data_IF_261559180090
#
_entry.id   IF_261559180090
#
_cell.length_a   1.000
_cell.length_b   1.000
_cell.length_c   1.000
_cell.angle_alpha   90.00
_cell.angle_beta   90.00
_cell.angle_gamma   90.00
#
_symmetry.space_group_name_H-M   'P 1'
#
loop_
_entity.id
_entity.type
_entity.pdbx_description
1 polymer ?
#
# COMPACT_ATOMS: atom_id res chain seq x y z
N UNK A 1 10.93 5.50 26.34
CA UNK A 1 11.08 4.62 25.02
C UNK A 1 10.40 2.95 25.12
N UNK A 2 11.36 2.33 26.09
CA UNK A 2 10.73 0.82 26.16
C UNK A 2 9.34 0.47 26.54
N UNK A 3 8.78 1.09 27.37
CA UNK A 3 7.54 1.44 28.07
C UNK A 3 6.25 1.51 26.55
N UNK A 4 6.94 2.25 26.13
CA UNK A 4 5.87 2.80 24.30
C UNK A 4 6.31 1.51 23.55
N UNK A 5 7.38 0.83 23.12
CA UNK A 5 7.09 0.02 22.54
C UNK A 5 6.96 -1.39 23.03
N UNK A 6 6.87 -1.96 24.13
CA UNK A 6 6.23 -2.40 24.90
C UNK A 6 4.72 -2.81 24.81
N UNK A 7 4.16 -1.88 24.29
CA UNK A 7 2.45 -1.34 24.37
C UNK A 7 2.19 -1.53 23.05
N UNK A 8 3.49 -0.82 22.38
CA UNK A 8 2.33 -1.03 21.03
C UNK A 8 3.02 -2.40 19.82
N UNK A 9 4.16 -2.97 20.59
CA UNK A 9 4.30 -4.71 20.14
C UNK A 9 3.35 -5.45 20.55
N UNK A 10 2.58 -5.29 21.44
CA UNK A 10 1.56 -6.23 22.59
C UNK A 10 0.25 -5.66 22.12
N UNK A 11 0.06 -4.25 21.27
CA UNK A 11 -0.62 -4.43 20.70
C UNK A 11 -0.79 -4.98 19.34
N UNK A 12 0.33 -4.46 18.54
CA UNK A 12 -0.14 -5.30 17.44
C UNK A 12 0.53 -7.11 17.09
N UNK A 13 0.86 -7.39 18.28
CA UNK A 13 0.30 -8.82 18.65
C UNK A 13 -0.87 -9.03 18.30
N UNK A 14 -1.55 -8.63 19.24
CA UNK A 14 -2.93 -8.68 19.09
C UNK A 14 -4.07 -8.55 18.03
N UNK A 15 -3.85 -7.24 17.28
CA UNK A 15 -4.22 -7.02 16.72
C UNK A 15 -4.33 -7.11 15.08
N UNK A 16 -2.46 -7.94 14.57
CA UNK A 16 -2.52 -8.25 13.66
C UNK A 16 -2.04 -9.99 13.65
N UNK A 17 -2.11 -10.34 15.00
CA UNK A 17 -2.27 -11.57 15.03
C UNK A 17 -3.07 -12.13 14.86
N UNK A 18 -4.57 -11.71 15.28
CA UNK A 18 -5.82 -12.36 15.40
C UNK A 18 -7.17 -11.68 14.79
N UNK A 19 -6.92 -10.68 14.88
CA UNK A 19 -8.24 -9.41 15.20
C UNK A 19 -8.51 -9.28 13.58
N UNK A 20 -7.17 -8.68 13.33
CA UNK A 20 -7.29 -7.97 11.90
C UNK A 20 -7.49 -8.86 10.73
N UNK A 21 -6.67 -10.15 10.77
CA UNK A 21 -6.86 -11.32 10.05
C UNK A 21 -8.16 -11.56 9.87
N UNK A 22 -8.80 -12.11 10.86
CA UNK A 22 -10.40 -11.89 10.59
C UNK A 22 -11.19 -11.11 10.33
N UNK A 23 -11.22 -10.06 10.51
CA UNK A 23 -12.06 -8.64 10.12
C UNK A 23 -11.58 -8.72 8.78
N UNK A 24 -10.62 -8.58 8.32
CA UNK A 24 -10.09 -8.24 6.63
C UNK A 24 -10.80 -9.23 5.66
N UNK A 25 -10.17 -10.45 6.43
CA UNK A 25 -9.92 -11.92 5.66
C UNK A 25 -11.75 -12.33 5.84
N UNK A 26 -12.39 -12.06 6.62
CA UNK A 26 -14.03 -12.30 6.94
C UNK A 26 -14.43 -11.52 6.30
N UNK A 27 -14.26 -10.13 5.92
CA UNK A 27 -14.55 -8.75 4.87
C UNK A 27 -15.07 -9.37 3.21
N UNK A 28 -13.89 -9.54 3.34
CA UNK A 28 -13.25 -10.02 2.01
C UNK A 28 -14.10 -11.58 1.40
N UNK A 29 -14.46 -12.10 2.21
CA UNK A 29 -14.59 -13.51 2.25
C UNK A 29 -16.45 -13.34 2.25
N UNK A 30 -17.14 -12.37 3.11
CA UNK A 30 -18.49 -12.06 3.44
C UNK A 30 -19.27 -11.24 1.92
N UNK A 31 -17.92 -10.27 1.49
CA UNK A 31 -18.27 -9.29 -0.14
C UNK A 31 -18.15 -10.29 -0.93
N UNK A 32 -17.34 -11.35 -1.07
CA UNK A 32 -17.18 -12.37 -2.10
C UNK A 32 -17.98 -13.20 -2.45
N UNK A 33 -18.48 -13.61 -1.58
CA UNK A 33 -19.43 -14.64 -1.42
C UNK A 33 -20.87 -13.81 -1.56
N UNK A 34 -21.20 -13.02 -1.19
CA UNK A 34 -22.58 -12.32 -1.47
C UNK A 34 -22.61 -11.27 -2.76
N UNK A 35 -21.54 -11.18 -3.54
CA UNK A 35 -21.54 -10.10 -4.84
C UNK A 35 -21.17 -11.39 -5.71
N UNK A 36 -21.09 -12.86 -5.00
CA UNK A 36 -21.24 -13.97 -6.10
C UNK A 36 -19.70 -14.13 -6.91
N UNK A 37 -18.45 -13.65 -6.50
CA UNK A 37 -17.54 -13.79 -6.78
C UNK A 37 -17.21 -12.76 -8.08
N UNK A 38 -17.27 -11.68 -8.02
CA UNK A 38 -17.39 -10.35 -8.56
C UNK A 38 -16.07 -10.21 -9.31
N UNK A 39 -14.68 -10.27 -8.31
CA UNK A 39 -13.50 -10.49 -8.64
C UNK A 39 -13.48 -11.90 -10.21
N UNK A 40 -14.32 -12.82 -10.13
CA UNK A 40 -14.05 -13.38 -11.36
C UNK A 40 -14.85 -12.92 -12.41
N UNK A 41 -16.11 -12.83 -11.70
CA UNK A 41 -17.00 -12.61 -13.19
C UNK A 41 -16.96 -10.96 -13.52
N UNK A 42 -15.99 -9.88 -13.31
CA UNK A 42 -16.35 -8.94 -13.88
C UNK A 42 -15.08 -7.87 -13.80
N UNK A 43 -13.94 -8.87 -13.48
CA UNK A 43 -12.51 -8.65 -13.54
C UNK A 43 -12.22 -7.92 -14.69
N UNK A 44 -12.83 -8.58 -16.21
CA UNK A 44 -12.43 -8.08 -17.91
C UNK A 44 -12.96 -6.63 -18.19
N UNK A 45 -14.41 -6.45 -17.03
CA UNK A 45 -14.71 -5.29 -17.28
C UNK A 45 -13.76 -4.52 -16.53
N UNK A 46 -13.92 -4.23 -15.38
CA UNK A 46 -13.14 -3.48 -14.82
C UNK A 46 -11.60 -3.05 -15.50
N UNK A 47 -11.29 -4.62 -15.99
CA UNK A 47 -9.48 -4.29 -16.73
C UNK A 47 -9.45 -3.16 -18.45
N UNK A 48 -10.36 -3.51 -18.53
CA UNK A 48 -11.21 -2.58 -20.08
C UNK A 48 -11.61 -1.27 -19.18
N UNK A 49 -12.29 -0.93 -18.25
CA UNK A 49 -12.23 0.46 -17.86
C UNK A 49 -11.08 0.95 -17.44
N UNK A 50 -9.95 0.29 -16.56
CA UNK A 50 -8.97 0.76 -16.40
C UNK A 50 -7.85 1.62 -17.44
N UNK A 51 -7.82 0.26 -18.55
CA UNK A 51 -6.89 0.28 -19.33
C UNK A 51 -7.57 1.10 -20.18
N UNK A 52 -8.73 1.23 -20.61
CA UNK A 52 -9.26 2.11 -21.41
C UNK A 52 -9.38 3.36 -21.73
N UNK A 53 -9.05 3.80 -20.50
CA UNK A 53 -9.00 5.12 -19.92
C UNK A 53 -7.80 5.78 -19.28
N UNK A 54 -6.79 5.08 -20.07
CA UNK A 54 -5.50 5.81 -19.87
C UNK A 54 -5.18 6.79 -21.32
N UNK A 55 -5.47 8.35 -20.30
CA UNK A 55 -4.91 9.73 -20.85
C UNK A 55 -4.48 10.23 -20.28
N UNK A 56 -2.39 10.57 -20.73
CA UNK A 56 -1.67 11.17 -20.30
C UNK A 56 -1.86 12.60 -20.91
N UNK A 57 -2.94 12.99 -21.23
CA UNK A 57 -2.69 14.61 -21.83
C UNK A 57 -3.51 14.91 -20.91
N UNK A 58 -4.18 14.62 -19.37
CA UNK A 58 -4.62 15.17 -18.43
C UNK A 58 -5.85 16.29 -18.64
N UNK A 59 -7.65 15.65 -18.71
CA UNK A 59 -8.64 16.41 -18.84
C UNK A 59 -8.53 17.51 -17.44
N UNK A 60 -8.50 18.70 -17.78
CA UNK A 60 -8.78 20.06 -16.78
C UNK A 60 -10.04 19.82 -16.56
N UNK A 61 -10.64 19.73 -14.79
CA UNK A 61 -11.67 19.84 -13.96
C UNK A 61 -11.43 21.42 -13.27
N UNK A 62 -12.52 21.99 -13.51
CA UNK A 62 -12.32 22.98 -12.41
C UNK A 62 -13.53 22.80 -10.95
N UNK A 63 -13.91 21.32 -11.05
CA UNK A 63 -14.67 21.36 -9.97
C UNK A 63 -13.32 20.79 -8.37
N UNK A 64 -12.26 20.93 -8.54
CA UNK A 64 -11.64 19.49 -7.38
C UNK A 64 -11.85 18.60 -7.85
N UNK A 65 -12.98 17.73 -9.04
CA UNK A 65 -12.56 16.25 -8.66
C UNK A 65 -11.39 15.85 -10.13
N UNK A 66 -11.01 14.55 -9.88
CA UNK A 66 -10.01 13.85 -10.48
C UNK A 66 -10.54 12.94 -11.94
N UNK A 67 -10.34 13.32 -13.03
CA UNK A 67 -10.25 11.78 -13.86
C UNK A 67 -10.38 10.75 -13.25
N UNK A 68 -11.26 9.50 -14.18
CA UNK A 68 -10.92 8.29 -13.58
C UNK A 68 -9.51 7.82 -13.72
N UNK A 69 -8.94 8.53 -14.53
CA UNK A 69 -7.23 7.80 -14.77
C UNK A 69 -6.48 8.35 -13.70
N UNK A 70 -7.08 9.63 -13.20
CA UNK A 70 -6.02 10.56 -12.05
C UNK A 70 -6.54 9.61 -11.02
N UNK A 71 -7.45 9.04 -10.72
CA UNK A 71 -8.48 8.63 -9.39
C UNK A 71 -7.64 7.64 -9.26
N UNK A 72 -7.59 6.94 -10.10
CA UNK A 72 -7.00 5.35 -10.25
C UNK A 72 -5.28 5.62 -10.03
N UNK A 73 -4.51 6.45 -10.81
CA UNK A 73 -3.43 6.91 -10.78
C UNK A 73 -2.96 6.84 -8.91
N UNK A 74 -3.60 7.69 -8.66
CA UNK A 74 -3.50 8.11 -7.14
C UNK A 74 -3.60 6.78 -6.20
N UNK A 75 -4.81 6.48 -6.45
CA UNK A 75 -5.14 4.94 -5.71
C UNK A 75 -3.69 3.75 -5.79
N UNK A 76 -3.41 3.41 -7.08
CA UNK A 76 -2.04 2.74 -7.41
C UNK A 76 -0.50 3.03 -6.57
N UNK A 77 -0.80 4.58 -6.89
CA UNK A 77 0.43 5.44 -6.12
C UNK A 77 0.45 5.17 -4.73
N UNK A 78 -0.43 5.16 -3.91
CA UNK A 78 -0.91 4.90 -2.71
C UNK A 78 -0.62 3.69 -1.99
N UNK A 79 -1.06 2.65 -3.31
CA UNK A 79 -0.84 1.30 -2.78
C UNK A 79 0.60 0.69 -3.03
N UNK A 80 0.87 1.05 -4.57
CA UNK A 80 2.72 0.62 -5.09
C UNK A 80 3.87 1.45 -4.46
N UNK A 81 4.47 0.54 -3.25
CA UNK A 81 5.26 1.36 -2.23
C UNK A 81 6.59 0.95 -1.55
N UNK A 82 6.94 0.71 -0.70
CA UNK A 82 7.92 -0.01 -0.27
C UNK A 82 7.54 -1.10 0.16
N UNK A 83 5.39 -1.28 0.21
CA UNK A 83 5.04 -2.74 0.37
C UNK A 83 5.56 -4.13 -0.83
N UNK A 84 5.80 -3.47 -1.70
CA UNK A 84 6.12 -4.33 -2.91
C UNK A 84 7.38 -4.41 -2.47
N UNK A 85 7.97 -3.86 -2.37
CA UNK A 85 9.85 -4.12 -2.57
C UNK A 85 10.35 -4.80 -1.00
N UNK A 86 10.30 -3.80 -0.01
CA UNK A 86 10.54 -4.06 1.19
C UNK A 86 9.64 -4.98 1.80
N UNK A 87 8.02 -4.74 1.73
CA UNK A 87 7.50 -5.41 2.75
C UNK A 87 7.23 -6.61 1.65
N UNK A 88 7.35 -7.38 0.61
CA UNK A 88 7.53 -8.88 -0.02
C UNK A 88 9.01 -9.40 0.94
N UNK A 89 9.95 -8.87 0.67
CA UNK A 89 11.22 -9.15 1.25
C UNK A 89 11.26 -9.62 2.76
N UNK A 90 10.57 -8.50 3.49
CA UNK A 90 10.30 -8.39 5.00
C UNK A 90 9.63 -10.05 5.13
N UNK A 91 8.47 -9.65 4.19
CA UNK A 91 7.09 -11.12 4.32
C UNK A 91 7.82 -12.40 4.32
N UNK A 92 7.97 -12.68 3.18
CA UNK A 92 9.14 -13.88 2.75
C UNK A 92 10.50 -14.80 3.97
N UNK A 93 10.96 -13.47 4.22
CA UNK A 93 12.09 -13.60 5.75
C UNK A 93 11.26 -14.34 6.78
N UNK A 94 10.45 -13.49 7.36
CA UNK A 94 9.77 -13.29 8.52
C UNK A 94 8.73 -14.82 8.68
N UNK A 95 7.70 -14.93 7.02
CA UNK A 95 6.95 -15.84 7.09
C UNK A 95 7.19 -16.94 6.51
N UNK A 96 8.20 -17.41 5.43
CA UNK A 96 8.75 -18.23 4.50
C UNK A 96 8.13 -17.75 2.73
N UNK A 97 8.57 -18.55 2.11
CA UNK A 97 8.51 -18.24 0.85
C UNK A 97 6.66 -18.88 0.56
N UNK A 98 6.23 -19.01 1.48
CA UNK A 98 4.41 -19.67 2.08
C UNK A 98 4.05 -18.30 2.42
N UNK A 99 4.32 -17.69 2.78
CA UNK A 99 3.97 -16.27 3.32
C UNK A 99 3.41 -15.55 2.00
N UNK A 100 3.75 -15.89 0.54
CA UNK A 100 3.17 -15.30 -0.38
C UNK A 100 2.28 -15.65 -0.96
N UNK A 101 1.55 -16.89 -0.92
CA UNK A 101 1.02 -18.08 -1.05
C UNK A 101 -0.73 -17.05 -0.29
N UNK A 102 -0.50 -17.16 0.99
CA UNK A 102 -1.10 -16.28 1.65
C UNK A 102 -1.73 -14.90 1.38
N UNK A 103 -0.83 -14.09 1.28
CA UNK A 103 -0.33 -12.73 0.61
C UNK A 103 -1.61 -12.84 -0.49
N UNK A 104 -1.93 -14.09 -1.78
CA UNK A 104 -2.39 -14.10 -2.68
C UNK A 104 -3.54 -13.95 -2.44
N UNK A 105 -4.39 -14.78 -1.77
CA UNK A 105 -5.39 -15.41 -0.62
C UNK A 105 -5.93 -14.63 -0.24
N UNK A 106 -5.10 -13.26 0.71
CA UNK A 106 -5.71 -12.29 1.09
C UNK A 106 -6.30 -10.92 0.13
N UNK A 107 -5.45 -11.20 -0.73
CA UNK A 107 -5.54 -10.14 -1.95
C UNK A 107 -6.77 -10.52 -3.07
N UNK A 108 -6.80 -11.44 -3.13
CA UNK A 108 -8.14 -11.94 -3.81
C UNK A 108 -9.07 -11.67 -2.92
N UNK A 109 -9.36 -11.88 -1.59
CA UNK A 109 -10.91 -11.37 -0.97
C UNK A 109 -10.56 -10.50 -1.10
N UNK A 110 -9.56 -9.28 -1.00
CA UNK A 110 -9.44 -8.41 -0.69
C UNK A 110 -9.85 -7.25 -1.54
N UNK A 111 -9.93 -7.95 -3.17
CA UNK A 111 -10.15 -6.94 -4.29
C UNK A 111 -12.09 -7.08 -4.38
N UNK A 112 -12.87 -7.90 -3.26
CA UNK A 112 -13.98 -8.09 -3.30
C UNK A 112 -14.50 -6.62 -2.10
N UNK A 113 -13.72 -6.55 -1.42
CA UNK A 113 -13.68 -5.48 -0.19
C UNK A 113 -13.17 -3.78 -0.58
N UNK A 114 -12.35 -3.96 -1.72
CA UNK A 114 -11.95 -2.73 -1.98
C UNK A 114 -13.28 -2.29 -3.28
N UNK A 115 -13.52 -3.02 -3.83
CA UNK A 115 -14.78 -2.98 -4.59
C UNK A 115 -15.69 -2.06 -3.78
N UNK A 116 -16.19 -2.52 -2.69
CA UNK A 116 -17.53 -1.84 -1.92
C UNK A 116 -17.14 -0.74 -1.09
N UNK A 117 -15.81 -0.67 -0.84
CA UNK A 117 -14.96 0.90 -0.58
C UNK A 117 -15.39 1.43 -1.63
N UNK A 118 -15.01 1.61 -2.38
CA UNK A 118 -14.56 2.53 -3.84
C UNK A 118 -16.32 3.10 -3.87
N UNK A 119 -16.90 2.04 -4.23
CA UNK A 119 -18.66 1.33 -4.40
C UNK A 119 -19.55 2.81 -3.61
N UNK A 120 -19.01 2.48 -2.00
CA UNK A 120 -19.37 3.63 -1.04
C UNK A 120 -18.97 4.93 -0.83
N UNK A 121 -17.67 5.31 -1.36
CA UNK A 121 -16.96 6.35 -1.35
C UNK A 121 -17.46 6.99 -2.39
N UNK A 122 -17.97 6.71 -3.41
CA UNK A 122 -18.39 7.28 -4.77
C UNK A 122 -20.27 7.63 -4.60
N UNK A 123 -21.10 6.82 -3.46
CA UNK A 123 -22.42 6.98 -3.57
C UNK A 123 -22.22 8.31 -1.68
N UNK A 124 -21.48 8.32 -1.41
CA UNK A 124 -21.51 8.74 -0.08
C UNK A 124 -20.33 10.16 -0.33
N UNK A 125 -19.87 10.26 -1.61
CA UNK A 125 -19.01 11.41 -1.83
C UNK A 125 -19.70 13.00 -1.34
N UNK A 126 -19.52 14.22 -0.76
CA UNK A 126 -19.98 15.28 -0.66
C UNK A 126 -19.21 16.52 -1.40
N UNK A 127 -20.22 17.58 -1.95
CA UNK A 127 -19.27 18.93 -2.05
C UNK A 127 -19.59 19.56 -1.20
N UNK A 128 -18.30 20.41 -0.86
CA UNK A 128 -18.03 21.06 -0.01
C UNK A 128 -17.29 22.38 -0.78
N UNK A 129 -17.73 23.49 -0.35
CA UNK A 129 -17.08 24.85 -0.86
C UNK A 129 -16.19 24.81 -2.88
N UNK A 130 -17.79 24.25 -3.42
CA UNK A 130 -17.11 23.60 -4.80
C UNK A 130 -16.28 22.90 -4.69
N UNK A 131 -15.96 21.76 -4.16
CA UNK A 131 -14.61 20.37 -4.27
C UNK A 131 -15.73 19.32 -3.70
N UNK A 132 -15.06 18.19 -4.80
CA UNK A 132 -15.94 17.25 -4.27
C UNK A 132 -15.17 16.58 -3.22
N UNK A 133 -15.48 15.96 -2.29
CA UNK A 133 -14.64 15.49 -1.06
C UNK A 133 -15.48 13.98 -1.08
N UNK A 134 -14.74 12.96 -0.08
CA UNK A 134 -15.34 11.91 0.51
C UNK A 134 -14.31 10.89 0.90
N UNK A 135 -14.72 9.74 1.28
CA UNK A 135 -14.03 8.85 1.87
C UNK A 135 -14.97 7.65 3.36
N UNK A 136 -13.84 7.41 3.61
CA UNK A 136 -14.55 6.37 4.96
C UNK A 136 -15.57 7.47 5.81
N UNK A 137 -15.04 8.63 6.44
CA UNK A 137 -15.51 9.43 7.44
C UNK A 137 -16.92 9.88 6.45
N UNK A 138 -17.23 9.79 5.30
CA UNK A 138 -18.96 10.01 5.16
C UNK A 138 -19.50 9.09 5.00
N UNK A 139 -19.21 7.87 4.51
CA UNK A 139 -20.10 6.66 4.92
C UNK A 139 -19.79 5.82 6.02
N UNK A 140 -18.79 6.37 6.76
CA UNK A 140 -19.45 5.73 8.72
C UNK A 140 -20.01 6.46 9.22
N UNK A 141 -20.29 7.82 8.95
CA UNK A 141 -20.96 8.39 9.53
C UNK A 141 -22.83 8.50 8.99
N UNK A 142 -22.88 7.53 7.58
CA UNK A 142 -24.09 7.22 6.76
C UNK A 142 -24.20 6.12 7.66
N UNK A 143 -23.12 5.10 7.95
CA UNK A 143 -23.80 3.29 8.48
C UNK A 143 -24.28 3.27 9.95
N UNK A 144 -23.77 4.74 10.87
CA UNK A 144 -23.91 4.60 12.30
C UNK A 144 -24.44 6.18 12.42
N UNK A 145 -25.75 6.06 12.93
CA UNK A 145 -26.60 7.56 13.15
C UNK A 145 -26.01 8.29 13.89
N UNK A 146 -26.17 9.55 14.54
CA UNK A 146 -25.76 10.16 15.85
C UNK A 146 -24.36 10.50 16.12
N UNK A 147 -24.32 10.56 17.37
CA UNK A 147 -22.99 10.64 17.86
C UNK A 147 -22.19 9.61 17.79
N UNK A 148 -22.71 7.87 18.04
CA UNK A 148 -21.89 7.46 17.67
C UNK A 148 -21.10 7.04 16.53
N UNK A 149 -21.81 7.62 15.41
CA UNK A 149 -21.57 7.82 13.56
C UNK A 149 -20.05 9.51 13.62
N UNK A 150 -20.49 9.89 14.70
CA UNK A 150 -19.39 11.09 14.40
C UNK A 150 -18.16 10.38 14.88
N UNK A 151 -18.06 10.26 16.18
CA UNK A 151 -17.06 9.34 16.81
C UNK A 151 -16.37 8.48 16.34
N UNK A 152 -17.05 7.63 15.64
CA UNK A 152 -16.23 6.43 14.93
C UNK A 152 -15.48 6.92 13.61
N UNK A 153 -16.18 8.07 13.22
CA UNK A 153 -15.75 8.87 11.96
C UNK A 153 -14.30 9.60 12.13
N UNK A 154 -14.63 10.53 13.35
CA UNK A 154 -13.52 11.10 14.08
C UNK A 154 -12.43 10.72 14.01
N UNK A 155 -12.43 9.03 15.28
CA UNK A 155 -11.70 7.87 15.29
C UNK A 155 -10.78 7.71 14.05
N UNK A 156 -11.49 7.22 12.91
CA UNK A 156 -10.76 6.68 11.82
C UNK A 156 -10.48 8.21 11.44
N UNK A 157 -10.81 9.46 11.33
CA UNK A 157 -9.87 10.69 10.08
C UNK A 157 -8.29 11.10 11.51
N UNK A 158 -8.25 10.70 12.98
CA UNK A 158 -7.46 10.31 13.58
C UNK A 158 -6.32 9.23 13.08
N UNK A 159 -6.78 8.08 13.47
CA UNK A 159 -6.32 7.07 12.94
C UNK A 159 -5.30 6.89 11.85
N UNK A 160 -6.11 6.92 10.43
CA UNK A 160 -5.21 7.05 9.06
C UNK A 160 -4.35 8.60 9.13
N UNK A 161 -4.40 9.71 9.81
CA UNK A 161 -3.62 10.56 9.54
C UNK A 161 -2.58 10.26 10.38
N UNK A 162 -2.56 9.18 11.64
CA UNK A 162 -1.55 9.16 12.28
C UNK A 162 -0.61 7.98 11.36
N UNK A 163 -1.38 6.67 10.95
CA UNK A 163 -0.90 5.49 10.11
C UNK A 163 -0.18 6.27 8.99
N UNK A 164 -1.06 6.63 7.84
CA UNK A 164 -0.70 7.09 6.42
C UNK A 164 -0.16 8.70 6.22
N UNK A 165 -0.82 9.02 7.43
CA UNK A 165 0.01 10.88 7.06
C UNK A 165 1.26 11.02 7.82
N UNK A 166 1.58 10.62 8.70
CA UNK A 166 2.59 10.63 9.47
C UNK A 166 3.68 9.51 9.78
N UNK A 167 3.37 8.40 10.38
CA UNK A 167 3.88 7.23 10.47
C UNK A 167 4.35 6.82 9.17
N UNK A 168 3.41 5.74 8.12
CA UNK A 168 3.53 6.12 6.84
C UNK A 168 4.31 6.50 6.11
N UNK A 169 4.65 7.60 6.28
CA UNK A 169 5.36 8.67 4.84
C UNK A 169 6.89 8.48 5.90
N UNK A 170 6.80 8.40 7.11
CA UNK A 170 8.02 8.52 7.46
C UNK A 170 8.72 6.25 7.24
N UNK A 171 7.93 5.87 6.99
CA UNK A 171 8.18 4.39 6.58
C UNK A 171 9.00 4.28 5.34
N UNK A 172 7.94 4.92 4.46
CA UNK A 172 8.52 5.17 2.76
C UNK A 172 10.21 5.80 2.77
N UNK A 173 10.02 7.25 3.71
CA UNK A 173 10.96 8.20 3.71
C UNK A 173 12.51 7.22 4.02
N UNK A 174 12.27 6.31 5.20
CA UNK A 174 13.14 5.83 5.45
C UNK A 174 13.49 4.34 4.50
N UNK A 175 12.48 3.91 3.91
CA UNK A 175 12.90 3.00 2.87
C UNK A 175 13.87 3.40 1.95
N UNK A 176 13.65 4.94 1.49
CA UNK A 176 14.32 5.92 0.32
C UNK A 176 15.81 5.92 1.05
N UNK A 177 15.80 6.35 2.27
CA UNK A 177 17.02 6.57 3.05
C UNK A 177 17.85 5.62 2.69
N UNK A 178 17.67 4.24 2.94
CA UNK A 178 18.20 2.88 3.09
C UNK A 178 18.67 2.67 1.80
N UNK A 179 18.13 2.33 0.46
CA UNK A 179 18.48 2.51 -0.33
C UNK A 179 19.74 2.96 -0.87
N UNK A 180 19.08 4.81 -1.63
CA UNK A 180 20.23 5.44 -1.78
C UNK A 180 21.70 5.41 -0.81
N UNK A 181 21.64 5.46 0.65
CA UNK A 181 22.63 5.06 1.39
C UNK A 181 23.78 3.69 0.63
N UNK A 182 22.90 3.09 0.19
CA UNK A 182 23.68 1.71 -0.35
C UNK A 182 24.33 2.10 -1.80
N UNK A 183 23.24 3.00 -2.14
CA UNK A 183 24.15 3.46 -3.65
C UNK A 183 24.96 4.22 -3.77
N UNK A 184 24.95 5.05 -2.18
CA UNK A 184 26.34 5.71 -2.48
C UNK A 184 27.67 4.91 -1.90
N UNK A 185 27.51 3.93 -0.72
CA UNK A 185 28.47 3.22 -0.58
C UNK A 185 29.06 2.68 -1.31
N UNK A 186 28.46 1.99 -2.30
CA UNK A 186 28.88 1.40 -3.56
C UNK A 186 29.56 2.71 -4.28
N UNK A 187 29.39 3.60 -4.67
CA UNK A 187 30.16 4.47 -4.68
C UNK A 187 31.63 5.35 -4.14
N UNK A 188 31.66 4.41 -3.04
CA UNK A 188 32.33 5.63 -2.27
C UNK A 188 32.19 6.60 -1.61
N UNK A 189 31.18 7.24 -1.56
CA UNK A 189 30.50 8.37 -1.40
C UNK A 189 29.47 8.17 0.15
N UNK A 190 30.10 9.20 0.93
CA UNK A 190 29.35 9.15 2.48
C UNK A 190 28.33 10.33 2.29
N UNK A 191 27.26 9.83 2.03
CA UNK A 191 26.40 10.71 2.59
C UNK A 191 24.99 10.66 3.69
N UNK A 192 25.13 11.88 4.34
CA UNK A 192 24.18 11.25 5.31
C UNK A 192 22.74 11.20 4.97
N UNK A 193 21.76 9.92 5.84
CA UNK A 193 20.76 9.63 5.57
C UNK A 193 20.05 10.97 5.27
N UNK A 194 20.35 12.19 6.34
CA UNK A 194 19.47 13.10 6.66
C UNK A 194 19.07 13.88 5.40
N UNK A 195 20.64 14.02 4.64
CA UNK A 195 20.53 15.19 3.38
C UNK A 195 19.66 14.38 2.52
N UNK A 196 19.77 12.75 2.28
CA UNK A 196 19.17 12.04 1.30
C UNK A 196 17.38 12.92 1.88
N UNK A 197 16.44 12.31 2.63
CA UNK A 197 15.40 13.19 3.65
C UNK A 197 15.21 14.34 3.44
N UNK A 198 15.78 15.27 3.29
CA UNK A 198 15.89 16.81 2.99
C UNK A 198 15.91 17.08 1.47
N UNK A 199 16.14 16.16 0.83
CA UNK A 199 16.11 16.31 -0.99
C UNK A 199 14.45 15.95 -0.91
N UNK A 200 14.41 14.82 -0.68
CA UNK A 200 13.14 13.98 -0.80
C UNK A 200 11.98 15.06 0.30
N UNK A 201 11.84 15.48 1.07
CA UNK A 201 11.01 16.50 1.75
C UNK A 201 10.79 17.57 0.91
N UNK A 202 11.82 18.63 0.32
CA UNK A 202 11.97 19.57 -0.73
C UNK A 202 10.90 19.42 -1.74
N UNK A 203 11.03 18.10 -2.19
CA UNK A 203 10.60 18.33 -3.84
C UNK A 203 9.24 17.64 -2.91
N UNK A 204 8.64 16.87 -2.04
CA UNK A 204 7.69 16.71 -1.76
C UNK A 204 6.63 17.84 -1.63
N UNK A 205 6.89 19.07 -0.22
CA UNK A 205 6.78 20.18 -0.05
C UNK A 205 6.47 20.86 -1.46
N UNK A 206 7.25 21.11 -2.42
CA UNK A 206 7.17 21.90 -3.37
C UNK A 206 5.62 21.17 -4.21
N UNK A 207 5.44 19.95 -3.80
CA UNK A 207 3.69 19.08 -4.28
C UNK A 207 3.08 19.23 -3.59
N UNK A 208 2.88 19.28 -2.23
CA UNK A 208 2.06 19.50 -1.37
C UNK A 208 1.49 20.63 -1.05
N UNK A 209 2.41 21.77 -0.88
CA UNK A 209 2.06 23.14 -1.33
C UNK A 209 1.19 23.82 -2.49
N UNK A 210 1.52 22.69 -3.64
CA UNK A 210 0.80 23.10 -5.00
C UNK A 210 -0.77 22.55 -4.85
N UNK A 211 -1.08 21.87 -3.48
CA UNK A 211 -2.39 21.21 -3.36
C UNK A 211 -2.94 20.01 -4.38
N UNK A 212 -4.36 19.78 -4.56
CA UNK A 212 -4.15 18.23 -4.42
C UNK A 212 -4.42 18.40 -6.71
N UNK A 213 -4.71 19.39 -7.13
CA UNK A 213 -4.40 19.58 -8.72
C UNK A 213 -3.15 19.17 -8.95
N UNK A 214 -2.03 19.77 -8.34
CA UNK A 214 -0.73 19.40 -8.30
C UNK A 214 -0.15 17.98 -8.47
N UNK A 215 -0.73 17.55 -7.16
CA UNK A 215 -0.64 16.07 -6.28
C UNK A 215 -0.98 15.19 -7.70
N UNK A 216 -2.06 15.24 -8.41
CA UNK A 216 -3.20 14.08 -9.10
C UNK A 216 -2.18 14.15 -10.76
N UNK A 217 -2.18 15.77 -11.00
CA UNK A 217 -1.16 15.60 -12.31
C UNK A 217 0.25 14.87 -12.06
N UNK A 218 1.26 14.67 -11.00
CA UNK A 218 1.91 14.50 -10.68
C UNK A 218 2.26 13.13 -10.80
N UNK A 219 1.23 12.40 -10.38
CA UNK A 219 0.70 10.75 -9.83
C UNK A 219 0.20 10.39 -11.14
N UNK A 220 -0.31 11.16 -12.09
CA UNK A 220 -0.85 10.02 -13.04
C UNK A 220 0.24 9.94 -14.20
N UNK A 221 1.75 10.99 -14.27
CA UNK A 221 2.77 10.53 -15.09
C UNK A 221 3.24 9.47 -14.27
N UNK A 222 3.66 9.83 -13.32
CA UNK A 222 4.42 8.83 -12.37
C UNK A 222 4.55 7.79 -12.33
N UNK A 223 3.40 7.30 -11.64
CA UNK A 223 2.99 6.01 -11.67
C UNK A 223 2.96 4.86 -13.01
N UNK A 224 2.54 5.08 -14.40
CA UNK A 224 2.78 4.32 -15.51
C UNK A 224 4.32 4.23 -15.97
N UNK A 225 4.87 5.01 -15.93
CA UNK A 225 6.44 5.27 -15.75
C UNK A 225 7.39 4.25 -15.43
N UNK A 226 7.14 4.56 -13.65
CA UNK A 226 7.64 3.70 -12.35
C UNK A 226 7.20 2.05 -12.66
N UNK A 227 5.96 2.02 -12.90
CA UNK A 227 5.35 0.92 -12.88
C UNK A 227 5.89 -0.08 -13.97
N UNK A 228 6.36 1.00 -15.26
CA UNK A 228 6.86 0.12 -16.75
C UNK A 228 8.30 -0.08 -16.44
N UNK A 229 9.00 1.12 -16.28
CA UNK A 229 10.38 0.52 -15.54
C UNK A 229 10.48 -0.59 -15.14
N UNK A 230 9.90 -0.57 -13.62
CA UNK A 230 10.09 -1.99 -13.14
C UNK A 230 9.89 -3.16 -13.59
N UNK A 231 8.64 -3.24 -13.89
CA UNK A 231 8.00 -4.38 -14.74
C UNK A 231 9.14 -5.09 -16.18
N UNK A 232 9.94 -4.01 -16.32
CA UNK A 232 10.46 -4.54 -17.82
C UNK A 232 12.13 -5.23 -17.04
N UNK A 233 12.87 -4.73 -16.11
CA UNK A 233 13.45 -5.07 -15.69
C UNK A 233 13.34 -6.30 -14.41
N UNK A 234 12.31 -5.99 -13.73
CA UNK A 234 11.95 -7.48 -13.29
C UNK A 234 11.75 -8.83 -14.21
N UNK A 235 11.32 -8.99 -15.35
CA UNK A 235 11.20 -9.57 -15.98
C UNK A 235 12.50 -9.80 -16.74
N UNK A 236 13.07 -9.01 -17.36
CA UNK A 236 14.54 -9.26 -17.45
C UNK A 236 15.45 -10.00 -16.43
N UNK A 237 15.23 -9.89 -15.17
CA UNK A 237 16.30 -10.80 -14.44
C UNK A 237 15.03 -11.89 -14.22
N UNK A 238 14.03 -12.54 -14.24
CA UNK A 238 13.46 -13.13 -13.96
C UNK A 238 13.54 -13.93 -15.56
N UNK A 239 13.98 -13.70 -16.58
CA UNK A 239 14.46 -14.34 -18.02
C UNK A 239 15.48 -15.24 -17.99
N UNK A 240 16.59 -14.16 -17.10
CA UNK A 240 18.12 -14.31 -16.82
C UNK A 240 18.15 -15.58 -15.81
N UNK A 241 16.86 -16.07 -15.13
CA UNK A 241 16.85 -16.88 -13.88
C UNK A 241 16.04 -17.93 -14.40
N UNK A 242 15.24 -18.05 -15.53
CA UNK A 242 14.22 -18.64 -15.74
C UNK A 242 14.23 -20.22 -15.27
N UNK A 243 15.41 -21.00 -15.29
CA UNK A 243 15.70 -22.36 -14.69
C UNK A 243 15.18 -22.20 -13.11
N UNK A 244 15.67 -21.45 -12.56
CA UNK A 244 14.97 -21.39 -10.89
C UNK A 244 13.61 -21.26 -10.57
N UNK A 245 12.53 -20.53 -11.91
CA UNK A 245 11.58 -19.95 -11.58
C UNK A 245 10.68 -21.47 -11.03
N UNK A 246 10.44 -22.59 -11.74
CA UNK A 246 9.62 -23.98 -11.10
C UNK A 246 10.13 -23.90 -9.88
N UNK A 247 10.74 -23.84 -9.30
CA UNK A 247 11.55 -24.18 -8.01
C UNK A 247 10.89 -22.74 -6.71
N UNK A 248 11.69 -21.94 -7.71
CA UNK A 248 10.44 -20.17 -6.60
C UNK A 248 9.15 -21.24 -6.50
N UNK A 249 8.18 -20.73 -7.44
CA UNK A 249 7.04 -21.50 -7.09
C UNK A 249 6.64 -22.83 -6.15
N UNK A 250 7.17 -23.66 -6.37
CA UNK A 250 7.31 -24.79 -5.79
C UNK A 250 7.36 -24.04 -4.09
N UNK A 251 8.57 -23.96 -4.17
CA UNK A 251 8.94 -23.47 -2.46
C UNK A 251 7.57 -22.48 -1.99
N UNK A 252 6.87 -21.73 -2.47
CA UNK A 252 5.33 -20.84 -2.32
C UNK A 252 4.27 -22.00 -2.15
N UNK A 253 3.92 -22.87 -2.82
CA UNK A 253 3.30 -23.66 -2.75
C UNK A 253 3.44 -24.23 -1.55
N UNK A 254 4.55 -25.24 -1.43
CA UNK A 254 4.98 -25.95 -0.34
C UNK A 254 5.10 -25.53 0.83
N UNK A 255 5.80 -24.32 1.08
CA UNK A 255 5.60 -23.34 2.20
C UNK A 255 4.65 -22.66 2.88
N UNK A 256 3.26 -22.76 1.95
CA UNK A 256 1.86 -22.08 2.71
C UNK A 256 1.49 -23.11 3.71
N UNK A 257 1.98 -24.43 3.52
CA UNK A 257 1.08 -25.45 4.25
C UNK A 257 2.57 -26.25 5.06
N UNK A 258 3.56 -26.50 4.26
CA UNK A 258 4.78 -26.85 5.06
C UNK A 258 6.18 -25.89 5.19
N UNK A 259 5.84 -24.79 5.91
CA UNK A 259 7.54 -23.89 6.30
C UNK A 259 8.89 -24.49 5.61
N UNK A 260 8.31 -25.98 7.47
CA UNK A 260 10.04 -26.17 7.61
C UNK A 260 10.19 -27.17 6.55
N UNK A 261 9.87 -27.77 5.69
CA UNK A 261 10.42 -28.28 4.71
C UNK A 261 11.36 -27.41 3.53
N UNK A 262 10.45 -26.31 3.05
CA UNK A 262 11.40 -25.04 2.98
C UNK A 262 12.22 -24.47 2.68
N UNK A 263 12.54 -23.91 4.17
CA UNK A 263 13.35 -23.14 4.89
C UNK A 263 14.26 -23.78 6.04
N UNK A 264 14.03 -24.88 5.93
CA UNK A 264 14.30 -25.83 7.11
C UNK A 264 14.19 -25.84 8.33
N UNK A 265 14.06 -26.90 9.30
CA UNK A 265 13.35 -27.28 10.17
C UNK A 265 14.31 -26.02 11.62
N UNK A 266 15.22 -25.38 11.25
CA UNK A 266 16.13 -24.60 11.96
C UNK A 266 15.78 -23.19 12.10
N UNK A 267 14.77 -22.36 10.88
CA UNK A 267 14.13 -21.01 11.01
C UNK A 267 13.06 -21.26 11.99
N UNK A 268 12.67 -22.22 11.94
CA UNK A 268 11.36 -22.26 13.26
C UNK A 268 9.87 -21.87 12.77
N UNK A 269 9.81 -21.68 11.14
CA UNK A 269 8.75 -20.72 10.83
C UNK A 269 7.67 -21.55 10.61
N UNK A 270 6.53 -21.21 11.54
CA UNK A 270 5.52 -22.42 11.19
C UNK A 270 4.06 -21.60 9.80
N UNK A 271 3.19 -22.21 9.90
CA UNK A 271 1.91 -21.79 9.00
C UNK A 271 1.41 -20.34 9.58
N UNK A 272 1.42 -20.63 10.71
CA UNK A 272 0.60 -19.68 11.48
C UNK A 272 1.58 -18.12 11.43
N UNK A 273 3.22 -18.31 11.09
CA UNK A 273 3.69 -17.22 10.78
C UNK A 273 3.38 -16.59 9.33
N UNK A 274 3.59 -17.68 8.48
CA UNK A 274 3.40 -17.64 7.00
C UNK A 274 2.05 -17.34 6.48
N UNK A 275 0.78 -17.46 7.26
CA UNK A 275 -0.34 -16.47 7.36
C UNK A 275 -0.22 -14.62 8.14
N UNK A 276 0.09 -15.18 8.78
CA UNK A 276 0.15 -13.51 9.55
C UNK A 276 1.31 -12.47 8.75
N UNK A 277 1.85 -12.99 8.52
CA UNK A 277 3.11 -11.70 7.70
C UNK A 277 2.48 -11.97 6.07
N UNK A 278 1.96 -13.41 5.68
CA UNK A 278 1.57 -12.94 4.35
C UNK A 278 0.65 -11.89 4.40
N UNK A 279 -0.67 -11.93 5.30
CA UNK A 279 -1.54 -11.30 5.06
C UNK A 279 -1.43 -9.66 5.23
N UNK A 280 -0.90 -9.74 6.97
CA UNK A 280 -0.52 -8.16 6.80
C UNK A 280 0.47 -7.66 6.15
N UNK A 281 1.17 -8.32 5.16
CA UNK A 281 1.74 -7.22 4.35
C UNK A 281 1.50 -7.04 3.19
N UNK A 282 0.50 -8.17 2.99
CA UNK A 282 0.11 -8.03 1.54
C UNK A 282 -1.27 -6.58 1.76
N UNK A 283 -1.36 -6.91 2.86
CA UNK A 283 -2.55 -6.09 3.40
C UNK A 283 -2.26 -4.49 2.90
N UNK A 284 -0.77 -4.41 3.95
CA UNK A 284 0.02 -3.05 3.82
C UNK A 284 0.11 -2.94 2.70
N UNK A 285 0.08 -3.30 1.43
CA UNK A 285 0.40 -3.01 -0.01
C UNK A 285 -0.64 -3.13 -0.92
N UNK A 286 -1.81 -3.56 -0.71
CA UNK A 286 -2.75 -3.54 -1.56
C UNK A 286 -4.04 -2.49 -0.79
N UNK A 287 -3.61 -2.30 0.50
CA UNK A 287 -4.75 -1.43 1.15
C UNK A 287 -5.92 -1.89 1.21
N UNK A 288 -6.47 -2.99 0.85
CA UNK A 288 -7.78 -3.06 0.95
C UNK A 288 -8.33 -3.35 2.00
N UNK A 289 -9.82 -2.95 2.45
CA UNK A 289 -10.24 -3.35 3.72
C UNK A 289 -9.40 -1.95 4.48
N UNK A 290 -8.78 -1.08 4.60
CA UNK A 290 -8.08 -0.13 5.38
C UNK A 290 -8.97 1.04 5.07
N UNK A 291 -9.61 1.40 4.37
CA UNK A 291 -10.27 2.65 3.71
C UNK A 291 -9.39 4.01 3.54
N UNK A 292 -8.70 3.38 3.21
CA UNK A 292 -7.56 4.86 2.81
C UNK A 292 -7.31 5.01 1.39
N UNK A 293 -7.88 4.23 0.28
CA UNK A 293 -7.72 4.47 -1.61
C UNK A 293 -9.33 5.07 -1.76
N UNK A 294 -10.05 4.66 -0.82
CA UNK A 294 -11.65 5.36 -0.72
C UNK A 294 -11.52 6.76 -1.48
N UNK A 295 -10.86 7.63 -0.36
CA UNK A 295 -10.44 9.10 -0.41
C UNK A 295 -9.81 9.62 -2.00
N UNK A 296 -8.99 8.14 -3.27
CA UNK A 296 -8.91 8.72 -4.12
C UNK A 296 -10.00 8.79 -5.28
N UNK A 297 -11.14 7.33 -5.15
CA UNK A 297 -12.03 6.94 -5.16
C UNK A 297 -13.08 7.89 -5.41
N UNK A 298 -13.50 8.63 -3.92
CA UNK A 298 -14.41 9.22 -3.99
C UNK A 298 -14.42 10.57 -4.73
N UNK A 299 -13.32 11.28 -5.36
CA UNK A 299 -13.18 12.14 -6.30
C UNK A 299 -13.01 11.88 -7.80
N UNK A 300 -13.05 10.89 -8.17
CA UNK A 300 -13.36 10.50 -9.36
C UNK A 300 -14.63 10.61 -10.08
N UNK A 301 -14.27 11.27 -11.13
CA UNK A 301 -15.22 11.90 -12.30
C UNK A 301 -15.77 10.18 -12.80
N UNK A 302 -16.74 8.90 -12.30
CA UNK A 302 -16.54 8.13 -12.81
C UNK A 302 -17.81 8.13 -13.37
N UNK A 303 -18.53 7.02 -14.42
CA UNK A 303 -19.65 7.05 -14.92
C UNK A 303 -20.53 6.61 -14.19
N UNK A 304 -20.19 6.00 -12.95
CA UNK A 304 -20.93 5.67 -11.86
C UNK A 304 -20.09 4.55 -10.69
N UNK A 305 -21.03 4.53 -9.53
CA UNK A 305 -20.05 3.87 -7.88
C UNK A 305 -19.54 2.39 -8.61
N UNK A 306 -20.54 1.30 -9.40
CA UNK A 306 -19.99 0.28 -9.39
C UNK A 306 -18.67 0.52 -10.23
N UNK A 307 -18.79 1.32 -11.65
CA UNK A 307 -17.66 0.98 -12.56
C UNK A 307 -15.82 1.77 -11.75
N UNK A 308 -16.34 2.42 -10.76
CA UNK A 308 -15.17 3.00 -10.04
C UNK A 308 -15.12 1.91 -8.42
N UNK A 309 -16.18 1.31 -8.74
CA UNK A 309 -15.77 -0.47 -7.68
C UNK A 309 -14.67 -1.14 -8.63
N UNK A 310 -14.85 -1.02 -9.75
CA UNK A 310 -14.44 -2.36 -10.63
C UNK A 310 -13.21 -1.96 -11.42
N UNK A 311 -12.56 -0.42 -11.02
CA UNK A 311 -11.61 -0.10 -11.31
C UNK A 311 -10.56 -0.24 -10.08
N UNK A 312 -11.29 0.06 -8.80
CA UNK A 312 -10.30 -0.14 -7.26
C UNK A 312 -10.36 -1.85 -7.17
N UNK A 313 -10.88 -2.74 -7.68
CA UNK A 313 -10.50 -4.07 -7.92
C UNK A 313 -9.06 -4.28 -8.62
N UNK A 314 -9.28 -4.00 -9.99
CA UNK A 314 -8.38 -3.99 -10.87
C UNK A 314 -6.70 -3.59 -10.32
N UNK A 315 -6.71 -2.39 -9.70
CA UNK A 315 -5.38 -1.67 -8.96
C UNK A 315 -5.33 -2.83 -7.86
N UNK A 316 -5.88 -3.55 -7.01
CA UNK A 316 -5.34 -4.72 -6.06
C UNK A 316 -4.70 -5.21 -6.68
N UNK A 317 -5.26 -5.90 -8.13
CA UNK A 317 -4.11 -6.66 -9.10
C UNK A 317 -3.17 -6.54 -9.21
N UNK A 318 -2.99 -4.99 -10.19
CA UNK A 318 -1.57 -4.99 -10.01
C UNK A 318 -0.73 -4.67 -9.23
N UNK A 319 -1.04 -4.44 -7.89
CA UNK A 319 -0.45 -4.18 -6.77
C UNK A 319 0.49 -5.09 -6.35
N UNK A 320 -0.72 -6.59 -5.98
CA UNK A 320 -0.38 -7.68 -5.48
C UNK A 320 0.30 -8.80 -6.41
N UNK A 321 -0.75 -9.28 -7.60
CA UNK A 321 -0.26 -9.96 -8.34
C UNK A 321 0.67 -9.70 -9.63
N UNK A 322 0.52 -8.62 -10.15
CA UNK A 322 1.61 -8.17 -10.80
C UNK A 322 3.10 -7.91 -10.05
N UNK A 323 2.97 -6.27 -9.70
CA UNK A 323 4.48 -5.80 -8.80
C UNK A 323 4.96 -6.13 -7.96
N UNK A 324 4.25 -6.66 -6.93
CA UNK A 324 4.96 -7.29 -5.85
C UNK A 324 5.10 -8.56 -6.04
N UNK A 325 4.25 -9.74 -7.03
CA UNK A 325 5.19 -10.54 -7.23
C UNK A 325 6.08 -11.00 -7.86
N UNK A 326 6.33 -9.59 -9.02
CA UNK A 326 7.20 -9.57 -9.68
C UNK A 326 9.02 -9.68 -9.22
N UNK A 327 9.00 -8.91 -7.79
CA UNK A 327 9.97 -8.20 -6.56
C UNK A 327 10.10 -10.21 -5.92
N UNK A 328 8.80 -10.90 -5.61
CA UNK A 328 8.78 -12.06 -4.94
C UNK A 328 9.81 -12.79 -6.03
N UNK A 329 9.35 -12.98 -7.33
CA UNK A 329 10.00 -14.13 -8.35
C UNK A 329 11.57 -13.87 -8.59
N UNK A 330 12.00 -12.17 -8.40
CA UNK A 330 13.40 -12.07 -8.01
C UNK A 330 13.95 -12.51 -7.08
N UNK A 331 13.46 -12.12 -6.09
CA UNK A 331 13.89 -13.02 -4.80
C UNK A 331 14.28 -14.20 -4.71
N UNK A 332 12.93 -14.96 -4.93
CA UNK A 332 13.12 -16.44 -4.57
C UNK A 332 13.98 -17.23 -5.90
N UNK A 333 14.15 -16.27 -6.72
CA UNK A 333 14.71 -17.08 -8.11
C UNK A 333 16.30 -16.51 -7.71
N UNK A 334 17.03 -15.57 -7.25
CA UNK A 334 18.33 -15.01 -6.97
C UNK A 334 19.15 -15.71 -5.94
N UNK A 335 18.58 -16.49 -5.29
CA UNK A 335 19.65 -17.62 -3.96
C UNK A 335 19.98 -16.71 -3.61
N UNK A 336 19.46 -15.25 -3.13
CA UNK A 336 19.75 -14.79 -1.82
C UNK A 336 18.61 -14.82 -0.65
N UNK A 337 17.55 -15.03 -0.53
CA UNK A 337 17.07 -15.42 0.22
C UNK A 337 18.05 -16.39 1.54
N UNK A 338 17.91 -15.79 2.99
CA UNK A 338 18.64 -16.24 3.94
C UNK A 338 20.40 -16.15 4.07
N UNK A 339 20.86 -15.29 3.20
CA UNK A 339 21.70 -14.92 3.10
C UNK A 339 22.45 -14.04 3.95
N UNK A 340 23.85 -13.74 4.97
CA UNK A 340 24.36 -13.17 6.30
C UNK A 340 24.65 -11.98 5.30
N UNK A 341 24.11 -10.33 5.43
CA UNK A 341 24.90 -9.36 5.62
C UNK A 341 26.30 -9.22 6.21
N UNK A 342 27.20 -8.86 5.91
CA UNK A 342 28.56 -8.73 5.97
C UNK A 342 28.71 -7.50 6.84
N UNK A 343 27.76 -6.38 6.94
CA UNK A 343 27.81 -5.15 7.24
C UNK A 343 27.13 -5.19 8.75
N UNK A 344 26.40 -6.38 8.87
CA UNK A 344 25.26 -6.10 10.02
C UNK A 344 25.23 -7.70 11.29
N UNK A 345 25.99 -8.64 10.05
CA UNK A 345 25.90 -9.96 10.31
C UNK A 345 24.69 -10.49 11.01
N UNK A 346 23.29 -10.02 10.10
CA UNK A 346 22.10 -10.73 10.37
C UNK A 346 21.59 -10.98 9.03
N UNK A 347 20.58 -11.87 8.49
CA UNK A 347 20.47 -12.36 7.23
C UNK A 347 19.79 -10.76 6.98
N UNK A 348 19.80 -10.60 5.52
CA UNK A 348 19.38 -9.51 4.14
C UNK A 348 17.74 -9.28 4.61
N UNK A 349 17.03 -8.62 4.65
CA UNK A 349 15.93 -8.58 4.87
C UNK A 349 15.28 -6.75 3.97
N UNK A 350 14.07 -6.56 4.30
CA UNK A 350 13.24 -5.41 3.30
C UNK A 350 13.83 -5.70 2.36
N UNK A 351 14.38 -3.53 2.25
CA UNK A 351 14.69 -3.03 0.85
C UNK A 351 16.33 -4.09 0.89
N UNK A 352 17.43 -4.05 1.57
CA UNK A 352 18.44 -4.29 1.44
C UNK A 352 18.55 -6.08 0.94
N UNK A 353 17.95 -6.84 1.19
CA UNK A 353 17.34 -8.12 0.47
C UNK A 353 17.22 -7.68 -1.12
N UNK A 354 16.27 -7.10 -1.36
CA UNK A 354 15.32 -6.37 -2.89
C UNK A 354 16.73 -6.17 -3.29
N UNK A 355 17.78 -5.20 -3.03
CA UNK A 355 18.66 -5.12 -3.65
C UNK A 355 19.39 -5.87 -4.07
N UNK A 356 20.34 -6.80 -3.12
CA UNK A 356 21.14 -7.87 -3.35
C UNK A 356 20.34 -9.21 -4.42
N UNK A 357 19.01 -9.30 -4.08
CA UNK A 357 18.61 -10.19 -5.23
C UNK A 357 18.96 -9.55 -6.65
N UNK A 358 18.37 -8.21 -6.78
CA UNK A 358 18.68 -7.55 -8.40
C UNK A 358 19.75 -7.69 -8.43
N UNK A 359 21.03 -7.67 -7.35
CA UNK A 359 22.46 -7.10 -7.89
C UNK A 359 23.28 -8.68 -8.03
N UNK A 360 22.59 -9.67 -7.89
CA UNK A 360 23.09 -11.33 -8.04
C UNK A 360 23.12 -10.94 -9.88
N UNK A 361 21.97 -10.34 -10.09
CA UNK A 361 21.62 -10.58 -11.99
C UNK A 361 22.51 -9.78 -12.45
N UNK A 362 22.25 -8.52 -11.87
CA UNK A 362 22.74 -7.08 -12.60
C UNK A 362 24.02 -6.34 -11.90
N UNK A 363 24.76 -7.31 -11.45
CA UNK A 363 25.84 -6.70 -10.57
C UNK A 363 25.51 -5.32 -9.77
N UNK A 364 26.75 -4.08 -9.84
CA UNK A 364 26.64 -2.97 -8.92
C UNK A 364 24.93 -2.08 -9.77
N UNK A 365 24.48 -2.10 -10.77
CA UNK A 365 23.62 -1.22 -11.21
C UNK A 365 22.46 -1.77 -10.63
N UNK A 366 22.54 -3.41 -10.09
CA UNK A 366 21.10 -3.66 -9.20
C UNK A 366 20.64 -2.48 -7.77
N UNK A 367 21.82 -2.26 -7.37
CA UNK A 367 21.49 -1.28 -6.54
C UNK A 367 20.73 0.15 -7.04
N UNK A 368 21.37 1.12 -7.80
CA UNK A 368 20.90 1.43 -8.59
C UNK A 368 19.37 1.66 -8.92
N UNK A 369 19.13 0.52 -9.96
CA UNK A 369 18.35 0.08 -10.18
C UNK A 369 17.00 0.02 -9.30
N UNK A 370 16.92 -0.78 -8.41
CA UNK A 370 16.01 -0.77 -6.96
C UNK A 370 15.90 0.64 -6.46
N UNK A 371 17.01 1.30 -5.94
CA UNK A 371 17.00 2.45 -5.37
C UNK A 371 16.27 3.16 -6.17
N UNK A 372 16.50 3.52 -7.38
CA UNK A 372 15.57 4.20 -8.48
C UNK A 372 14.17 4.19 -7.97
N UNK A 373 13.77 3.00 -8.92
CA UNK A 373 12.18 2.42 -8.62
C UNK A 373 11.75 2.77 -7.42
N UNK A 374 12.34 2.71 -5.94
CA UNK A 374 11.70 2.62 -4.62
C UNK A 374 11.83 4.08 -4.55
N UNK A 375 12.50 5.01 -5.20
CA UNK A 375 12.37 6.68 -4.97
C UNK A 375 10.88 6.72 -5.69
N UNK A 376 10.65 6.39 -7.12
CA UNK A 376 9.14 6.21 -7.57
C UNK A 376 8.27 5.87 -6.55
N UNK A 377 8.31 4.10 -6.23
CA UNK A 377 7.55 3.88 -5.52
C UNK A 377 7.16 4.75 -3.93
N UNK A 378 8.10 4.64 -3.45
CA UNK A 378 7.92 4.95 -2.20
C UNK A 378 7.46 6.47 -2.22
N UNK A 379 8.20 7.55 -3.16
CA UNK A 379 7.65 8.95 -3.14
C UNK A 379 6.33 9.36 -3.62
N UNK A 380 5.84 8.03 -5.06
CA UNK A 380 4.31 8.57 -5.15
C UNK A 380 3.21 8.07 -4.10
N UNK A 381 3.57 6.78 -3.12
CA UNK A 381 2.95 6.59 -1.55
C UNK A 381 2.80 7.59 -0.99
N UNK A 382 4.41 8.28 -0.59
CA UNK A 382 4.20 9.68 -0.17
C UNK A 382 3.41 10.33 -0.41
N UNK A 383 3.12 10.82 -1.93
CA UNK A 383 2.44 11.90 -2.41
C UNK A 383 0.41 11.29 -1.85
N UNK A 384 0.44 10.39 -2.15
CA UNK A 384 -0.90 9.27 -1.71
C UNK A 384 -1.14 9.23 -1.02
N UNK A 385 0.04 9.11 0.83
CA UNK A 385 -0.64 8.91 1.58
C UNK A 385 -0.94 10.21 2.42
N UNK A 386 -0.13 11.47 1.54
CA UNK A 386 -0.25 13.08 2.42
C UNK A 386 -1.66 13.33 2.17
N UNK A 387 -2.61 13.09 0.51
CA UNK A 387 -3.15 13.05 0.26
C UNK A 387 -4.33 12.83 1.00
N UNK A 388 -4.35 11.70 1.78
CA UNK A 388 -5.22 10.73 2.37
C UNK A 388 -5.67 11.54 3.93
N UNK A 389 -4.34 11.77 4.42
CA UNK A 389 -3.73 12.25 5.64
C UNK A 389 -4.64 13.84 5.41
N UNK A 390 -4.56 14.48 4.67
CA UNK A 390 -4.93 16.36 3.79
C UNK A 390 -6.09 16.33 4.22
N UNK A 391 -7.23 15.45 3.31
CA UNK A 391 -8.77 14.98 3.49
C UNK A 391 -8.85 14.82 4.79
N UNK A 392 -8.59 14.05 5.63
CA UNK A 392 -9.29 13.76 7.20
C UNK A 392 -9.09 15.38 8.19
N UNK A 393 -7.65 15.62 7.64
CA UNK A 393 -7.24 16.54 8.29
C UNK A 393 -7.90 17.87 8.18
N UNK A 394 -8.65 18.16 7.34
CA UNK A 394 -9.70 19.38 6.68
C UNK A 394 -10.93 18.76 7.32
N UNK A 395 -11.36 17.39 7.02
CA UNK A 395 -12.70 16.94 7.67
C UNK A 395 -12.41 17.37 9.36
N UNK A 396 -11.36 17.05 10.14
CA UNK A 396 -11.66 17.65 11.66
C UNK A 396 -11.04 18.70 11.94
N UNK A 397 -10.81 19.45 10.60
CA UNK A 397 -10.07 20.41 11.66
C UNK A 397 -10.22 22.35 10.52
N UNK A 398 -10.63 21.82 9.64
CA UNK A 398 -10.96 22.78 8.41
C UNK A 398 -9.64 22.84 7.54
N UNK A 399 -9.75 23.88 6.49
CA UNK A 399 -8.75 23.85 5.73
C UNK A 399 -7.92 25.04 5.85
N UNK A 400 -7.55 25.16 6.90
CA UNK A 400 -6.58 26.15 7.39
C UNK A 400 -5.46 25.18 7.86
N UNK A 401 -5.85 24.00 8.65
CA UNK A 401 -5.25 23.34 9.42
C UNK A 401 -4.03 22.19 8.11
N UNK A 402 -4.73 22.29 6.95
CA UNK A 402 -3.83 21.24 5.62
C UNK A 402 -2.75 21.56 5.67
N UNK A 403 -2.59 22.85 5.81
CA UNK A 403 -1.16 23.88 5.28
C UNK A 403 -0.24 23.20 6.43
N UNK A 404 -0.73 23.55 8.09
CA UNK A 404 0.31 23.17 9.30
C UNK A 404 0.67 21.81 9.04
N UNK A 405 -0.57 20.67 8.59
CA UNK A 405 0.08 19.18 8.48
C UNK A 405 1.19 18.75 7.27
N UNK A 406 0.47 19.40 6.45
CA UNK A 406 1.68 19.79 5.01
C UNK A 406 3.06 19.55 5.96
N UNK A 407 3.30 20.57 6.31
CA UNK A 407 4.44 21.29 7.14
C UNK A 407 4.88 20.01 8.76
N UNK A 408 4.03 19.73 9.02
CA UNK A 408 4.63 18.19 9.53
C UNK A 408 4.67 17.17 9.16
N UNK A 409 4.41 17.25 7.82
CA UNK A 409 4.47 15.79 7.32
C UNK A 409 6.16 16.03 6.30
N UNK A 410 6.24 17.23 5.95
CA UNK A 410 7.37 17.67 5.60
C UNK A 410 8.61 17.10 6.61
N UNK A 411 8.61 17.68 7.54
CA UNK A 411 9.75 17.45 9.17
C UNK A 411 9.70 15.78 9.37
N UNK A 412 8.33 14.93 9.08
CA UNK A 412 8.24 13.66 9.37
C UNK A 412 9.11 12.56 8.45
N UNK A 413 9.30 13.38 6.93
CA UNK A 413 9.73 12.92 5.69
C UNK A 413 11.35 12.70 6.75
N UNK A 414 12.18 14.15 6.39
CA UNK A 414 13.21 14.13 7.26
C UNK A 414 13.53 13.24 8.31
N UNK A 415 12.46 13.34 9.25
CA UNK A 415 12.92 12.61 10.84
C UNK A 415 12.86 11.02 10.26
N UNK A 416 12.04 10.79 9.08
CA UNK A 416 12.06 9.38 9.19
C UNK A 416 13.40 8.12 8.37
N UNK A 417 14.41 9.60 8.01
CA UNK A 417 15.38 8.88 7.46
C UNK A 417 16.20 8.60 8.18
N UNK A 418 16.29 8.98 9.58
CA UNK A 418 17.23 9.11 11.01
C UNK A 418 16.54 7.95 11.39
N UNK A 419 15.50 7.68 11.46
CA UNK A 419 15.00 6.15 12.51
C UNK A 419 15.14 5.29 12.09
N UNK A 420 15.22 4.43 13.59
CA UNK A 420 15.32 2.88 13.53
C UNK A 420 14.10 2.36 12.50
N UNK A 421 14.33 1.59 11.70
CA UNK A 421 13.56 1.21 11.21
C UNK A 421 12.17 0.44 11.23
N UNK A 422 12.62 -0.70 12.69
CA UNK A 422 11.88 -1.13 13.69
C UNK A 422 10.26 -0.44 13.84
N UNK A 423 11.18 0.65 14.97
CA UNK A 423 9.70 1.29 15.28
C UNK A 423 9.19 2.06 14.63
N UNK A 424 9.81 2.39 13.10
CA UNK A 424 8.26 3.37 12.60
C UNK A 424 7.65 2.17 11.87
N UNK A 425 8.00 0.70 11.50
CA UNK A 425 7.00 -0.10 10.97
C UNK A 425 6.11 -0.41 12.35
N UNK A 426 6.36 -0.98 13.43
CA UNK A 426 5.69 -1.01 14.83
C UNK A 426 5.26 0.29 14.82
N UNK A 427 4.93 1.44 14.99
CA UNK A 427 3.79 2.55 14.86
C UNK A 427 2.64 2.31 13.63
N UNK A 428 3.38 2.11 12.03
CA UNK A 428 2.40 2.39 11.51
C UNK A 428 1.57 1.40 11.44
N UNK A 429 2.26 -0.23 11.42
CA UNK A 429 1.29 -1.26 11.51
C UNK A 429 0.49 -1.12 13.00
N UNK A 430 0.67 -0.41 13.91
CA UNK A 430 -0.52 -0.28 15.42
C UNK A 430 -1.53 1.07 14.60
N UNK A 431 -1.36 1.78 14.46
CA UNK A 431 -2.28 2.80 13.82
C UNK A 431 -2.77 2.33 12.29
N UNK A 432 -2.68 1.88 11.67
CA UNK A 432 -3.42 0.99 10.57
C UNK A 432 -4.28 0.11 11.30
N UNK A 433 -3.72 -0.65 11.98
CA UNK A 433 -4.84 -1.49 12.28
C UNK A 433 -6.00 -0.74 12.99
N UNK A 434 -5.95 0.35 14.20
CA UNK A 434 -7.21 0.89 14.88
C UNK A 434 -7.71 1.23 13.34
N UNK A 435 -7.86 2.04 12.31
CA UNK A 435 -8.42 2.46 11.39
C UNK A 435 -9.08 1.80 10.70
N UNK A 436 -8.50 0.28 9.92
CA UNK A 436 -8.92 -0.70 10.13
C UNK A 436 -10.64 -0.81 10.42
N UNK A 437 -10.83 -1.17 11.76
CA UNK A 437 -12.04 -1.34 12.49
C UNK A 437 -13.22 -0.77 12.11
N UNK A 438 -13.55 1.06 12.05
CA UNK A 438 -14.18 1.80 12.06
C UNK A 438 -15.00 1.75 10.60
N UNK A 439 -14.09 1.28 9.75
CA UNK A 439 -13.75 1.15 8.30
C UNK A 439 -15.09 -0.36 8.22
N UNK A 440 -14.22 -1.44 8.52
CA UNK A 440 -14.46 -2.87 8.06
C UNK A 440 -16.28 -2.57 9.06
N UNK A 441 -16.52 -2.50 10.02
CA UNK A 441 -17.82 -1.97 10.35
C UNK A 441 -19.00 -1.39 9.95
N UNK A 442 -18.50 -0.24 8.80
CA UNK A 442 -19.17 0.08 8.01
C UNK A 442 -19.30 -0.49 6.85
N UNK A 443 -18.37 -1.07 6.40
CA UNK A 443 -18.83 -2.00 5.21
C UNK A 443 -19.92 -3.22 5.46
N UNK A 444 -19.49 -3.60 6.33
CA UNK A 444 -20.78 -4.65 6.95
C UNK A 444 -22.32 -3.89 7.00
N UNK A 445 -22.17 -2.97 8.10
CA UNK A 445 -23.53 -2.28 7.51
C UNK A 445 -24.43 -1.49 6.46
N UNK A 446 -23.49 -0.93 5.73
CA UNK A 446 -23.62 -0.54 4.50
C UNK A 446 -23.83 -1.66 3.32
N UNK A 447 -23.24 -2.93 3.44
CA UNK A 447 -23.56 -3.62 2.47
C UNK A 447 -24.14 -3.96 1.04
N UNK A 448 -25.67 -3.32 1.70
CA UNK A 448 -26.77 -3.39 1.01
C UNK A 448 -26.68 -2.71 0.17
N UNK A 449 -26.27 -1.40 0.25
CA UNK A 449 -25.96 0.05 -0.55
C UNK A 449 -25.30 -0.76 -1.79
N UNK A 450 -24.06 -1.07 -1.49
CA UNK A 450 -23.16 -1.62 -2.66
C UNK A 450 -23.98 -2.95 -2.86
N UNK A 451 -24.88 -3.90 -2.91
CA UNK A 451 -25.78 -4.57 -3.68
C UNK A 451 -26.15 -4.23 -4.44
N UNK A 452 -26.81 -2.87 -3.84
CA UNK A 452 -27.89 -2.46 -4.67
C UNK A 452 -27.63 -1.17 -6.15
N UNK A 453 -26.81 -1.20 -5.61
CA UNK A 453 -25.77 -0.20 -6.85
C UNK A 453 -25.68 -0.76 -8.11
N UNK A 454 -25.37 -2.24 -7.77
CA UNK A 454 -25.07 -3.32 -9.33
C UNK A 454 -26.32 -3.46 -9.52
N UNK A 455 -27.50 -3.34 -9.40
CA UNK A 455 -28.71 -3.25 -9.79
C UNK A 455 -29.54 -2.17 -11.02
N UNK A 456 -28.62 -1.21 -10.32
CA UNK A 456 -29.37 0.37 -10.90
C UNK A 456 -28.11 0.33 -12.35
N UNK A 457 -26.84 -0.26 -12.70
CA UNK A 457 -26.10 -0.08 -13.85
C UNK A 457 -26.68 -1.10 -14.88
N UNK A 458 -27.58 -2.04 -14.85
CA UNK A 458 -28.17 -2.61 -15.86
C UNK A 458 -29.27 -1.78 -16.32
#
# INVERSE_FOLDING_TARGET
>A
MEALNAIINKGNDFLWGFLLIFLLCGTGIYYTIRLKFIQLRRFGEGFKLVFGQINLNGEKHDTGEMSPFQAIATAIAAQVGTGNLAGAATAIVSGGPGAIFWMWVSAFFGMATIYGEAVLAQTYKEEKDGQVTGGPVYYIKAAFKGSFGKVMAAAFAIFITLALGFMGNMVQSNSIGAAFKEVFNVMNINVPSVAIGVFVAAIGAFIFFGGTKRLASVLEKIVPIMAGIYIIGALIFIVMHISALPGAFASIFIGAFNPQAVVGAAAGITIRQAIRFGVARGLFSNEAGMGSTPHAHARAKAESPDAQGLCAMVSVFIDTFIVLNLTVLVILTSGMLGTVDPDTNKVFTGIRLTQQAFVSGFGNFGHFFVAFCLFFFAFSTVLGWHFFGAVNVEYLFGKAAVKIYSAIVVVCIVVGTTLKVNLVWDMSDFFNALMVIPNVLALFVLFNVVRDTKKKGK
#
